data_IF_677848611427
#
_entry.id   IF_677848611427
#
_cell.length_a   1.000
_cell.length_b   1.000
_cell.length_c   1.000
_cell.angle_alpha   90.00
_cell.angle_beta   90.00
_cell.angle_gamma   90.00
#
_symmetry.space_group_name_H-M   'P 1'
#
loop_
_entity.id
_entity.type
_entity.pdbx_description
1 polymer ?
#
# COMPACT_ATOMS: atom_id res chain seq x y z
N UNK A 1 42.75 9.55 46.42
CA UNK A 1 42.32 8.63 45.31
C UNK A 1 40.93 8.32 45.07
N UNK A 2 40.26 9.00 44.69
CA UNK A 2 38.76 8.28 44.02
C UNK A 2 39.31 9.22 42.18
N UNK A 3 38.16 8.69 41.34
CA UNK A 3 37.33 8.05 40.98
C UNK A 3 37.19 7.15 39.54
N UNK A 4 37.36 6.71 39.05
CA UNK A 4 37.48 5.64 37.67
C UNK A 4 35.88 5.43 37.31
N UNK A 5 34.73 6.17 37.73
CA UNK A 5 33.51 5.89 37.57
C UNK A 5 32.98 7.03 36.46
N UNK A 6 33.58 7.62 35.77
CA UNK A 6 33.32 9.02 35.15
C UNK A 6 33.48 8.90 33.70
N UNK A 7 33.59 7.83 33.18
CA UNK A 7 34.29 7.40 31.88
C UNK A 7 33.09 6.33 31.16
N UNK A 8 32.08 5.96 31.77
CA UNK A 8 31.12 4.85 31.55
C UNK A 8 29.60 5.70 30.93
N UNK A 9 29.59 6.78 31.87
CA UNK A 9 27.97 7.20 31.50
C UNK A 9 27.78 8.30 29.71
N UNK A 10 28.97 8.81 29.28
CA UNK A 10 28.53 9.90 27.96
C UNK A 10 28.12 8.25 26.94
N UNK A 11 28.48 7.41 26.59
CA UNK A 11 28.81 6.57 25.64
C UNK A 11 27.59 5.96 25.61
N UNK A 12 26.64 6.12 26.77
CA UNK A 12 25.03 5.50 26.69
C UNK A 12 23.88 5.86 26.20
N UNK A 13 24.34 7.43 25.90
CA UNK A 13 23.30 8.70 25.29
C UNK A 13 23.15 8.61 24.16
N UNK A 14 23.75 8.05 23.02
CA UNK A 14 24.25 8.14 21.76
C UNK A 14 23.66 6.76 21.25
N UNK A 15 22.74 6.19 21.70
CA UNK A 15 22.17 4.74 21.47
C UNK A 15 21.01 4.76 21.33
N UNK A 16 19.81 5.62 21.56
CA UNK A 16 18.86 5.78 21.51
C UNK A 16 17.89 6.79 20.45
N UNK A 17 19.18 6.48 19.16
CA UNK A 17 18.30 7.40 17.53
C UNK A 17 18.24 6.70 16.96
N UNK A 18 18.42 5.31 16.82
CA UNK A 18 17.81 4.69 15.79
C UNK A 18 16.55 3.95 16.02
N UNK A 19 15.56 5.67 15.48
CA UNK A 19 14.67 5.44 14.49
C UNK A 19 13.73 4.26 14.70
N UNK A 20 12.74 4.31 15.47
CA UNK A 20 11.20 3.65 15.25
C UNK A 20 10.90 3.54 14.32
N UNK A 21 11.11 3.07 12.90
CA UNK A 21 11.07 3.08 11.71
C UNK A 21 10.41 1.69 11.28
N UNK A 22 9.53 1.21 12.08
CA UNK A 22 8.81 -0.02 11.68
C UNK A 22 7.64 0.23 12.63
N UNK A 23 6.88 1.43 11.75
CA UNK A 23 5.27 1.56 11.80
C UNK A 23 4.80 0.05 11.18
N UNK A 24 4.47 -0.68 12.27
CA UNK A 24 3.99 -2.09 11.47
C UNK A 24 2.96 -1.89 10.73
N UNK A 25 1.91 -0.79 11.41
CA UNK A 25 0.86 -0.31 10.97
C UNK A 25 0.76 0.74 10.58
N UNK A 26 0.12 1.54 9.44
CA UNK A 26 -0.05 2.82 8.88
C UNK A 26 -1.42 3.37 8.67
N UNK A 27 -2.19 4.13 9.41
CA UNK A 27 -3.64 4.15 9.07
C UNK A 27 -3.51 5.61 8.44
N UNK A 28 -4.56 5.85 7.22
CA UNK A 28 -4.59 7.12 6.90
C UNK A 28 -6.07 7.25 6.01
N UNK A 29 -6.43 8.56 5.99
CA UNK A 29 -7.74 8.67 5.45
C UNK A 29 -7.22 9.66 4.26
N UNK A 30 -7.45 9.18 2.91
CA UNK A 30 -6.90 9.91 1.93
C UNK A 30 -8.74 10.08 1.12
N UNK A 31 -8.76 12.17 0.90
CA UNK A 31 -9.57 12.22 0.24
C UNK A 31 -9.83 13.49 -0.80
N UNK A 32 -10.50 13.49 -1.41
CA UNK A 32 -10.97 14.21 -2.66
C UNK A 32 -12.49 14.53 -3.25
N UNK A 33 -12.64 15.86 -2.92
CA UNK A 33 -13.99 16.69 -3.17
C UNK A 33 -15.24 15.71 -2.29
N UNK A 34 -16.11 14.86 -3.42
CA UNK A 34 -16.89 13.56 -2.75
C UNK A 34 -16.41 12.69 -2.50
N UNK A 35 -15.00 12.22 -3.09
CA UNK A 35 -14.46 10.51 -3.12
C UNK A 35 -13.45 10.68 -1.65
N UNK A 36 -13.25 9.31 -0.89
CA UNK A 36 -12.77 8.97 -0.17
C UNK A 36 -12.49 7.54 0.15
N UNK A 37 -11.22 7.63 0.71
CA UNK A 37 -10.55 5.97 0.98
C UNK A 37 -10.38 6.31 2.10
N UNK A 38 -10.52 5.38 3.28
CA UNK A 38 -9.68 4.70 4.43
C UNK A 38 -8.40 4.02 3.80
N UNK A 39 -7.12 4.15 4.47
CA UNK A 39 -5.99 2.95 3.48
C UNK A 39 -5.26 2.76 4.78
N UNK A 40 -5.51 1.47 5.04
CA UNK A 40 -4.51 0.69 6.26
C UNK A 40 -3.43 -0.50 5.80
N UNK A 41 -2.12 0.28 5.96
CA UNK A 41 -1.33 -0.75 5.86
C UNK A 41 -0.31 -1.58 6.42
N UNK A 42 0.05 -2.51 6.35
CA UNK A 42 0.69 -3.35 7.51
C UNK A 42 2.00 -3.18 6.68
N UNK A 43 3.07 -2.94 7.13
CA UNK A 43 4.49 -2.84 6.02
C UNK A 43 4.95 -4.38 6.45
N UNK A 44 4.96 -4.94 7.68
CA UNK A 44 5.62 -6.03 8.21
C UNK A 44 5.08 -7.37 7.12
N UNK A 45 4.00 -7.25 6.52
CA UNK A 45 2.80 -8.20 5.99
C UNK A 45 2.83 -7.77 4.45
N UNK A 46 3.20 -6.56 4.06
CA UNK A 46 3.44 -6.13 2.41
C UNK A 46 1.67 -6.40 2.03
N UNK A 47 1.32 -5.75 3.17
CA UNK A 47 -0.29 -5.88 3.13
C UNK A 47 -1.03 -4.24 3.21
N UNK A 48 -1.81 -4.12 1.97
CA UNK A 48 -2.49 -2.71 2.10
C UNK A 48 -4.55 -3.07 1.82
N UNK A 49 -4.66 -2.47 2.64
CA UNK A 49 -6.19 -2.54 2.43
C UNK A 49 -7.13 -0.49 2.34
N UNK A 50 -8.31 -0.63 0.77
CA UNK A 50 -8.54 0.11 0.36
C UNK A 50 -10.06 0.60 1.04
N UNK A 51 -10.45 1.23 1.64
CA UNK A 51 -11.61 0.96 2.21
C UNK A 51 -12.55 2.44 1.08
N UNK A 52 -13.02 2.33 0.12
CA UNK A 52 -13.66 3.40 -0.31
C UNK A 52 -15.16 3.66 0.29
N UNK A 53 -15.53 5.16 0.74
CA UNK A 53 -16.55 5.50 1.47
C UNK A 53 -18.00 5.05 0.67
N UNK A 54 -18.46 4.21 -0.50
CA UNK A 54 -19.21 3.92 -1.32
C UNK A 54 -19.11 2.34 -0.63
N UNK A 55 -18.09 1.55 0.55
CA UNK A 55 -18.15 0.52 1.11
C UNK A 55 -17.47 -0.66 0.13
N UNK A 56 -16.84 -0.44 -1.14
CA UNK A 56 -15.49 -1.47 -1.72
C UNK A 56 -14.63 -0.94 -1.41
N UNK A 57 -14.16 -2.45 -0.57
CA UNK A 57 -13.22 -2.90 -0.14
C UNK A 57 -11.96 -3.16 -1.01
N UNK A 58 -10.87 -3.19 -1.23
CA UNK A 58 -9.67 -3.54 -2.58
C UNK A 58 -8.32 -3.88 -1.15
N UNK A 59 -8.13 -5.38 -1.23
CA UNK A 59 -6.90 -5.52 -0.45
C UNK A 59 -5.70 -5.78 -1.58
N UNK A 60 -4.17 -5.55 -1.40
CA UNK A 60 -3.95 -6.02 -2.15
C UNK A 60 -2.13 -6.95 -1.55
N UNK A 61 -1.92 -7.93 -1.47
CA UNK A 61 -1.35 -8.67 -0.75
C UNK A 61 -0.32 -9.00 -1.86
N UNK A 62 1.03 -9.27 -1.60
CA UNK A 62 2.39 -9.15 -2.33
C UNK A 62 1.97 -10.53 -2.66
N UNK A 63 1.81 -10.78 -4.44
CA UNK A 63 2.62 -12.38 -4.77
C UNK A 63 0.89 -13.18 -4.33
N UNK A 64 -0.19 -12.78 -3.90
CA UNK A 64 -1.40 -13.10 -4.18
C UNK A 64 -1.65 -12.91 -5.54
N UNK A 65 -2.63 -14.43 -5.84
CA UNK A 65 -3.37 -13.99 -7.29
C UNK A 65 -4.77 -15.13 -7.43
N UNK A 66 -5.31 -14.18 -8.23
CA UNK A 66 -6.70 -15.07 -8.81
C UNK A 66 -6.95 -15.10 -9.83
N UNK A 67 -7.94 -16.64 -10.50
CA UNK A 67 -8.41 -16.40 -11.90
C UNK A 67 -9.80 -15.89 -11.51
N UNK A 68 -9.89 -15.06 -12.05
CA UNK A 68 -11.23 -14.29 -12.86
C UNK A 68 -11.98 -15.25 -13.23
N UNK A 69 -13.53 -15.18 -13.12
CA UNK A 69 -14.48 -15.50 -14.06
C UNK A 69 -14.56 -15.44 -15.53
N UNK A 70 -14.69 -16.51 -16.01
CA UNK A 70 -14.93 -16.36 -17.25
C UNK A 70 -15.66 -14.66 -18.01
N UNK A 71 -14.75 -13.54 -18.83
CA UNK A 71 -15.59 -12.39 -19.09
C UNK A 71 -16.36 -12.91 -20.69
N UNK A 72 -16.84 -11.50 -21.17
CA UNK A 72 -17.80 -11.79 -22.44
C UNK A 72 -18.19 -12.43 -23.25
N UNK A 73 -16.38 -12.69 -23.45
CA UNK A 73 -15.90 -13.59 -24.70
C UNK A 73 -15.71 -15.34 -23.57
N UNK A 74 -15.71 -15.36 -22.85
CA UNK A 74 -15.81 -16.84 -22.42
C UNK A 74 -14.11 -17.05 -21.75
N UNK A 75 -12.95 -16.00 -21.80
CA UNK A 75 -11.83 -15.47 -21.05
C UNK A 75 -11.88 -15.89 -20.00
N UNK A 76 -10.59 -16.20 -19.15
CA UNK A 76 -10.43 -16.33 -17.53
C UNK A 76 -8.91 -15.24 -17.83
N UNK A 77 -9.17 -14.28 -16.69
CA UNK A 77 -8.13 -13.79 -16.29
C UNK A 77 -6.98 -13.83 -15.00
N UNK A 78 -6.00 -14.12 -14.77
CA UNK A 78 -5.18 -14.33 -14.08
C UNK A 78 -5.04 -13.19 -13.41
N UNK A 79 -5.53 -12.52 -12.30
CA UNK A 79 -5.10 -11.11 -11.26
C UNK A 79 -4.46 -11.49 -10.13
N UNK A 80 -3.34 -10.54 -10.55
CA UNK A 80 -1.58 -10.68 -9.90
C UNK A 80 -1.91 -9.17 -9.02
N UNK A 81 -2.17 -9.25 -7.41
CA UNK A 81 -1.89 -8.14 -6.89
C UNK A 81 -0.20 -7.95 -6.64
N UNK A 82 -0.08 -6.22 -6.31
CA UNK A 82 1.07 -6.57 -6.26
C UNK A 82 1.11 -4.73 -5.32
N UNK A 83 2.13 -5.00 -4.31
CA UNK A 83 2.39 -4.08 -3.01
C UNK A 83 4.24 -4.11 -2.97
N UNK A 84 4.64 -2.65 -2.98
CA UNK A 84 6.37 -2.90 -3.02
C UNK A 84 6.50 -1.14 -2.13
N UNK A 85 6.86 -1.43 -0.71
CA UNK A 85 7.09 -0.24 0.34
C UNK A 85 8.62 0.15 -0.13
N UNK A 86 8.76 1.21 -0.76
CA UNK A 86 9.98 1.68 -0.55
C UNK A 86 10.65 3.45 -0.28
N UNK A 87 10.81 3.80 0.90
CA UNK A 87 11.54 5.11 1.02
C UNK A 87 10.41 5.65 1.54
N UNK A 88 9.17 5.40 2.43
CA UNK A 88 7.85 5.85 2.89
C UNK A 88 6.78 6.10 1.53
N UNK A 89 7.08 5.41 0.32
CA UNK A 89 6.56 5.40 -1.12
C UNK A 89 6.00 3.95 -1.02
N UNK A 90 4.78 3.83 -1.22
CA UNK A 90 3.95 2.60 -1.54
C UNK A 90 3.30 2.35 -3.16
N UNK A 91 4.09 1.72 -3.92
CA UNK A 91 3.46 1.34 -5.00
C UNK A 91 3.31 -0.01 -4.87
N UNK A 92 1.08 0.43 -5.74
CA UNK A 92 0.53 -1.02 -5.37
C UNK A 92 -0.69 -0.87 -6.79
N UNK A 93 -1.49 -2.33 -6.46
CA UNK A 93 -2.06 -2.54 -7.93
C UNK A 93 -2.23 -3.60 -8.48
N UNK A 94 -2.50 -3.50 -9.33
CA UNK A 94 -3.26 -5.25 -10.03
C UNK A 94 -2.20 -5.54 -11.31
N UNK A 95 -2.07 -6.51 -11.68
CA UNK A 95 -1.88 -6.92 -13.07
C UNK A 95 -2.87 -8.00 -13.70
N UNK A 96 -3.62 -7.96 -14.75
CA UNK A 96 -4.47 -8.96 -14.86
C UNK A 96 -3.49 -9.36 -16.59
N UNK A 97 -3.81 -10.44 -16.14
CA UNK A 97 -2.88 -11.29 -17.41
C UNK A 97 -4.22 -12.43 -18.42
N UNK A 98 -4.26 -12.10 -19.42
CA UNK A 98 -5.71 -12.37 -19.75
C UNK A 98 -4.85 -14.35 -20.45
N UNK A 99 -5.45 -15.49 -19.89
CA UNK A 99 -5.24 -16.37 -20.31
C UNK A 99 -5.50 -16.93 -21.69
N UNK A 100 -4.65 -17.51 -22.45
CA UNK A 100 -4.91 -17.56 -23.80
C UNK A 100 -6.41 -18.56 -24.49
N UNK A 101 -6.72 -18.24 -25.39
CA UNK A 101 -7.30 -19.24 -26.19
C UNK A 101 -7.51 -18.76 -27.52
N UNK A 102 -7.20 -19.60 -28.11
CA UNK A 102 -6.58 -20.01 -29.95
C UNK A 102 -6.94 -18.81 -30.59
N UNK A 103 -7.93 -17.97 -30.19
CA UNK A 103 -8.96 -17.20 -31.28
C UNK A 103 -8.80 -15.75 -31.33
N UNK A 104 -8.51 -15.28 -29.71
CA UNK A 104 -8.69 -13.98 -29.41
C UNK A 104 -7.46 -13.12 -29.19
N UNK A 105 -6.83 -11.59 -29.79
CA UNK A 105 -5.68 -11.41 -28.90
C UNK A 105 -5.68 -11.25 -27.49
N UNK A 106 -4.73 -12.03 -26.88
CA UNK A 106 -4.10 -11.65 -25.36
C UNK A 106 -3.53 -10.35 -25.22
N UNK A 107 -4.01 -9.15 -24.41
CA UNK A 107 -3.10 -8.00 -23.82
C UNK A 107 -3.52 -8.03 -22.47
N UNK A 108 -2.28 -8.21 -22.09
CA UNK A 108 -1.72 -7.83 -20.30
C UNK A 108 -1.95 -6.72 -19.83
N UNK A 109 -2.74 -6.11 -18.64
CA UNK A 109 -3.03 -4.98 -18.14
C UNK A 109 -2.21 -4.99 -17.00
N UNK A 110 -1.95 -3.73 -16.66
CA UNK A 110 -1.35 -3.09 -15.65
C UNK A 110 -1.87 -1.85 -15.22
N UNK A 111 -2.66 -2.01 -13.87
CA UNK A 111 -2.67 -0.81 -13.03
C UNK A 111 -1.88 -0.72 -12.10
N UNK A 112 -0.88 0.61 -12.11
CA UNK A 112 0.17 0.99 -10.69
C UNK A 112 -0.70 1.99 -10.29
N UNK A 113 -0.61 2.04 -9.19
CA UNK A 113 -0.65 2.92 -8.43
C UNK A 113 0.40 3.53 -6.90
N UNK A 114 0.34 4.93 -6.86
CA UNK A 114 1.34 5.42 -6.01
C UNK A 114 0.15 5.93 -4.31
N UNK A 115 1.02 5.46 -3.19
CA UNK A 115 0.91 6.20 -2.43
C UNK A 115 2.56 7.08 -1.60
N UNK A 116 2.21 8.29 -1.31
CA UNK A 116 3.38 9.11 -0.68
C UNK A 116 3.01 9.58 0.61
N UNK A 117 3.69 8.85 1.25
CA UNK A 117 2.91 9.21 3.10
C UNK A 117 3.65 10.54 3.15
N UNK A 118 5.09 10.46 2.89
CA UNK A 118 5.66 11.75 3.10
C UNK A 118 4.91 13.23 2.33
N UNK A 119 4.52 12.91 1.33
CA UNK A 119 3.68 13.98 0.69
C UNK A 119 2.39 14.01 1.39
N UNK A 120 1.68 13.22 1.90
CA UNK A 120 -0.01 12.48 1.96
C UNK A 120 -0.79 12.87 0.88
N UNK A 121 -0.20 12.23 -0.25
CA UNK A 121 -0.82 12.04 -1.47
C UNK A 121 -0.98 10.53 -2.01
N UNK A 122 -1.93 10.17 -2.40
CA UNK A 122 -2.47 9.03 -3.15
C UNK A 122 -3.08 9.52 -4.82
N UNK A 123 -2.17 8.88 -5.77
CA UNK A 123 -2.20 8.86 -7.33
C UNK A 123 -2.84 7.31 -7.37
N UNK A 124 -4.05 7.42 -7.47
CA UNK A 124 -4.81 6.13 -7.79
C UNK A 124 -5.49 6.05 -9.21
N UNK A 125 -5.23 5.17 -10.07
CA UNK A 125 -5.49 4.96 -11.60
C UNK A 125 -7.07 3.21 -11.10
N UNK A 126 -7.59 3.93 -11.76
CA UNK A 126 -9.41 2.93 -12.10
C UNK A 126 -8.92 2.35 -13.18
N UNK A 127 -8.13 2.78 -14.26
CA UNK A 127 -8.23 1.76 -15.42
C UNK A 127 -8.75 3.33 -16.16
N UNK A 128 -9.78 3.85 -16.00
CA UNK A 128 -10.38 5.08 -16.63
C UNK A 128 -9.90 6.41 -16.35
N UNK A 129 -9.48 6.56 -15.39
CA UNK A 129 -9.04 7.39 -15.38
C UNK A 129 -8.22 7.53 -13.78
N UNK A 130 -7.47 8.85 -13.51
CA UNK A 130 -6.11 9.15 -12.33
C UNK A 130 -6.95 9.80 -11.26
N UNK A 131 -7.23 9.35 -10.50
CA UNK A 131 -7.65 10.47 -9.05
C UNK A 131 -6.20 10.67 -8.52
N UNK A 132 -6.13 11.81 -7.93
CA UNK A 132 -5.06 12.23 -6.75
C UNK A 132 -5.84 12.72 -5.55
N UNK A 133 -5.47 12.03 -4.46
CA UNK A 133 -5.85 12.43 -2.90
C UNK A 133 -5.34 12.64 -2.20
N UNK A 134 -5.67 14.10 -1.22
CA UNK A 134 -4.91 14.51 0.27
C UNK A 134 -5.33 13.34 0.87
N UNK A 135 -4.18 12.75 1.62
CA UNK A 135 -4.64 11.89 2.59
C UNK A 135 -3.36 12.38 4.26
N UNK A 136 -4.15 12.50 5.05
CA UNK A 136 -3.51 12.63 6.71
C UNK A 136 -3.66 11.20 7.23
N UNK A 137 -3.00 11.26 8.38
CA UNK A 137 -3.12 10.15 9.68
C UNK A 137 -4.71 9.96 9.98
N UNK A 138 -4.54 8.62 9.87
CA UNK A 138 -6.18 8.58 10.59
C UNK A 138 -6.45 9.04 11.83
N UNK A 139 -7.50 9.49 12.51
CA UNK A 139 -7.53 9.26 14.34
C UNK A 139 -6.95 8.00 15.24
N UNK A 140 -6.30 8.75 16.15
CA UNK A 140 -5.93 7.42 17.08
C UNK A 140 -6.18 6.21 17.63
N UNK A 141 -6.95 5.38 17.81
CA UNK A 141 -7.44 4.03 17.97
C UNK A 141 -8.06 3.04 17.19
N UNK A 142 -7.82 3.65 15.44
CA UNK A 142 -7.69 2.70 14.41
C UNK A 142 -7.39 1.83 14.59
N UNK A 143 -7.12 0.22 13.92
CA UNK A 143 -6.94 -0.79 13.90
C UNK A 143 -7.52 -1.75 12.46
N UNK A 144 -6.66 -2.36 12.01
CA UNK A 144 -7.52 -3.19 11.19
C UNK A 144 -8.52 -4.49 11.79
#
# INVERSE_FOLDING_TARGET
MPSRFLVAVILSVFLRLTLALSAEEIHLDCARANQGAMVDIDTSRNFMQLMWRDGVAEEFHEGESYLSGPNKYGRKERVVYRMHVEGGKITFGVERICLENMDAKCESRRLDNQLDITLGEMRYNNGDSILIMTCSPAPPGRRF
#
